data_IF_325345426248
#
_entry.id   IF_325345426248
#
_cell.length_a   1.000
_cell.length_b   1.000
_cell.length_c   1.000
_cell.angle_alpha   90.00
_cell.angle_beta   90.00
_cell.angle_gamma   90.00
#
_symmetry.space_group_name_H-M   'P 1'
#
loop_
_entity.id
_entity.type
_entity.pdbx_description
1 polymer ?
#
# COMPACT_ATOMS: atom_id res chain seq x y z
N UNK A 1 10.06 0.44 -11.11
CA UNK A 1 10.15 0.68 -10.27
C UNK A 1 9.02 0.81 -10.15
N UNK A 2 8.92 0.79 -9.08
CA UNK A 2 8.56 1.26 -8.88
C UNK A 2 7.63 1.50 -8.10
N UNK A 3 7.67 1.72 -6.94
CA UNK A 3 7.57 2.29 -5.91
C UNK A 3 7.03 3.79 -6.15
N UNK A 4 5.87 4.27 -7.07
CA UNK A 4 5.69 5.82 -7.27
C UNK A 4 4.38 5.79 -6.11
N UNK A 5 3.99 5.13 -5.06
CA UNK A 5 3.11 4.66 -4.83
C UNK A 5 3.25 5.70 -3.15
N UNK A 6 2.32 6.78 -2.72
CA UNK A 6 2.43 7.29 -1.76
C UNK A 6 1.04 7.51 -0.34
N UNK A 7 1.19 7.36 0.55
CA UNK A 7 0.56 7.10 1.56
C UNK A 7 -0.17 8.57 1.88
N UNK A 8 -1.60 8.80 2.19
CA UNK A 8 -1.70 10.28 2.39
C UNK A 8 -2.47 9.92 3.54
N UNK A 9 -1.86 10.50 4.65
CA UNK A 9 -2.51 10.55 6.28
C UNK A 9 -2.62 11.39 6.31
N UNK A 10 -3.92 11.50 7.97
CA UNK A 10 -4.02 12.51 8.62
C UNK A 10 -2.99 13.10 9.88
N UNK A 11 -3.56 14.39 10.36
CA UNK A 11 -2.73 14.32 11.72
C UNK A 11 -2.59 13.47 12.43
N UNK A 12 -3.75 12.47 12.84
CA UNK A 12 -3.37 11.66 13.98
C UNK A 12 -2.71 10.21 13.14
N UNK A 13 -2.57 10.40 12.09
CA UNK A 13 -1.58 9.17 11.46
C UNK A 13 -2.83 8.26 10.62
N UNK A 14 -4.15 8.57 10.35
CA UNK A 14 -4.77 7.51 9.93
C UNK A 14 -4.64 7.32 8.82
N UNK A 15 -4.77 6.27 7.90
CA UNK A 15 -4.86 6.15 6.15
C UNK A 15 -5.75 6.82 5.83
N UNK A 16 -5.52 7.96 4.77
CA UNK A 16 -6.79 8.56 4.11
C UNK A 16 -7.10 7.62 2.81
N UNK A 17 -6.10 7.60 2.03
CA UNK A 17 -6.04 6.80 0.63
C UNK A 17 -4.50 6.58 0.27
N UNK A 18 -4.12 6.45 -0.93
CA UNK A 18 -3.07 6.76 -1.56
C UNK A 18 -3.19 7.16 -2.73
N UNK A 19 -1.79 7.79 -3.18
CA UNK A 19 -1.60 8.68 -4.69
C UNK A 19 -0.55 7.77 -5.45
N UNK A 20 -0.76 8.24 -6.46
CA UNK A 20 0.24 7.32 -7.22
C UNK A 20 1.28 8.15 -8.05
N UNK A 21 2.36 8.22 -8.16
CA UNK A 21 3.66 9.50 -8.60
C UNK A 21 3.04 9.88 -10.25
N UNK A 22 2.73 8.40 -10.69
CA UNK A 22 2.57 8.73 -12.13
C UNK A 22 1.31 9.63 -12.91
N UNK A 23 -0.03 9.53 -11.59
CA UNK A 23 -0.97 10.38 -12.09
C UNK A 23 -1.17 11.59 -11.47
N UNK A 24 0.18 12.04 -10.70
CA UNK A 24 0.74 13.45 -10.43
C UNK A 24 1.84 13.83 -11.67
N UNK A 25 2.09 12.94 -12.05
CA UNK A 25 3.30 13.33 -13.14
C UNK A 25 2.74 14.22 -14.22
N UNK A 26 1.61 13.87 -14.65
CA UNK A 26 0.92 14.12 -15.70
C UNK A 26 0.51 15.25 -16.02
N UNK A 27 0.15 15.66 -14.59
CA UNK A 27 -0.38 17.46 -14.15
C UNK A 27 0.72 18.48 -13.89
N UNK A 28 1.84 17.73 -13.24
CA UNK A 28 3.11 18.51 -12.96
C UNK A 28 3.55 19.83 -13.49
N UNK A 29 3.21 19.42 -15.21
CA UNK A 29 3.91 20.14 -16.04
C UNK A 29 2.85 21.01 -16.85
N UNK A 30 1.51 21.22 -16.28
CA UNK A 30 0.21 21.83 -16.52
C UNK A 30 -0.23 22.75 -15.67
N UNK A 31 0.16 24.03 -16.02
CA UNK A 31 0.20 25.29 -14.59
C UNK A 31 -1.26 25.48 -15.11
N UNK A 32 -2.46 25.08 -14.89
CA UNK A 32 -3.71 25.08 -14.84
C UNK A 32 -4.04 24.06 -13.52
N UNK A 33 -3.22 23.36 -12.96
CA UNK A 33 -3.11 22.03 -12.40
C UNK A 33 -2.63 22.41 -11.18
N UNK A 34 -1.67 22.97 -11.33
CA UNK A 34 -0.98 24.03 -9.91
C UNK A 34 -2.04 24.37 -9.18
N UNK A 35 -2.03 24.02 -7.94
CA UNK A 35 -2.82 24.49 -6.60
C UNK A 35 -3.66 23.76 -6.58
N UNK A 36 -4.24 22.42 -7.34
CA UNK A 36 -4.85 21.53 -7.48
C UNK A 36 -4.57 20.65 -5.64
N UNK A 37 -4.98 20.21 -4.79
CA UNK A 37 -4.79 19.58 -3.61
C UNK A 37 -4.46 18.02 -3.61
N UNK A 38 -3.70 17.64 -3.20
CA UNK A 38 -3.67 16.38 -3.57
C UNK A 38 -4.35 15.21 -3.00
N UNK A 39 -5.59 15.87 -2.61
CA UNK A 39 -6.64 15.11 -2.19
C UNK A 39 -7.69 14.89 -3.73
N UNK A 40 -7.12 15.74 -5.04
CA UNK A 40 -7.97 15.60 -5.91
C UNK A 40 -7.02 14.16 -7.02
N UNK A 41 -6.01 13.82 -6.32
CA UNK A 41 -5.21 12.49 -6.99
C UNK A 41 -5.40 11.14 -6.19
N UNK A 42 -5.99 11.63 -4.77
CA UNK A 42 -5.96 10.29 -4.02
C UNK A 42 -7.00 9.31 -4.20
N UNK A 43 -6.84 8.00 -4.19
CA UNK A 43 -7.50 7.34 -4.51
C UNK A 43 -7.53 6.03 -3.02
N UNK A 44 -8.39 5.14 -3.42
CA UNK A 44 -8.54 4.01 -2.10
C UNK A 44 -7.70 2.85 -2.75
N UNK A 45 -7.23 2.30 -1.56
CA UNK A 45 -6.31 1.04 -1.91
C UNK A 45 -7.04 0.45 -2.09
N UNK A 46 -6.50 -1.02 -3.01
CA UNK A 46 -7.43 -2.16 -3.22
C UNK A 46 -7.75 -2.84 -1.91
N UNK A 47 -6.94 -2.84 -0.79
CA UNK A 47 -7.38 -3.82 0.20
C UNK A 47 -6.23 -2.91 0.91
N UNK A 48 -6.36 -3.04 2.51
CA UNK A 48 -5.20 -2.83 3.24
C UNK A 48 -5.08 -4.16 4.52
N UNK A 49 -3.61 -4.16 4.46
CA UNK A 49 -2.95 -4.89 5.76
C UNK A 49 -3.21 -4.87 6.95
N UNK A 50 -3.83 -5.90 7.99
CA UNK A 50 -3.63 -5.50 9.23
C UNK A 50 -2.49 -5.87 9.72
N UNK A 51 -1.80 -5.02 10.77
CA UNK A 51 -0.26 -5.36 11.22
C UNK A 51 -0.42 -6.92 11.79
N UNK A 52 -1.14 -7.38 12.58
CA UNK A 52 -0.83 -9.16 12.72
C UNK A 52 -2.10 -10.24 11.77
N UNK A 53 -2.33 -9.64 10.59
CA UNK A 53 -2.68 -10.41 10.19
C UNK A 53 -1.70 -11.76 9.63
N UNK A 54 -2.11 -12.67 9.48
CA UNK A 54 -1.51 -13.85 9.09
C UNK A 54 -1.29 -13.70 8.06
N UNK A 55 0.59 -14.60 7.55
CA UNK A 55 1.14 -14.65 6.42
C UNK A 55 -0.16 -14.79 5.02
N UNK A 56 -0.61 -15.91 5.42
CA UNK A 56 -1.13 -16.85 4.41
C UNK A 56 -2.88 -15.65 4.02
N UNK A 57 -3.16 -14.80 4.82
CA UNK A 57 -4.15 -14.00 4.94
C UNK A 57 -3.80 -12.42 4.07
N UNK A 58 -2.74 -12.75 4.20
CA UNK A 58 -2.15 -11.17 3.74
C UNK A 58 -1.46 -11.87 1.91
N UNK A 59 -1.58 -13.08 1.59
CA UNK A 59 -1.46 -13.78 0.30
C UNK A 59 -2.52 -13.65 -0.10
N UNK A 60 -3.49 -14.10 0.45
CA UNK A 60 -5.04 -14.11 -0.37
C UNK A 60 -4.84 -13.17 -0.71
N UNK A 61 -4.80 -11.45 -0.12
CA UNK A 61 -5.61 -10.46 -0.44
C UNK A 61 -4.83 -10.03 -1.68
N UNK A 62 -3.54 -10.28 -1.74
CA UNK A 62 -2.71 -9.89 -2.99
C UNK A 62 -3.18 -10.51 -4.26
N UNK A 63 -3.48 -11.71 -3.67
CA UNK A 63 -3.64 -12.26 -5.06
C UNK A 63 -5.25 -12.32 -5.32
N UNK A 64 -6.58 -11.54 -4.74
CA UNK A 64 -7.41 -11.84 -4.78
C UNK A 64 -7.81 -10.26 -5.20
N UNK A 65 -6.92 -9.70 -5.15
CA UNK A 65 -6.76 -7.73 -5.33
C UNK A 65 -5.84 -8.26 -6.50
N UNK A 66 -5.09 -8.85 -7.18
CA UNK A 66 -4.40 -8.49 -8.21
C UNK A 66 -3.77 -7.61 -8.22
N UNK A 67 -2.90 -7.44 -7.03
CA UNK A 67 -1.91 -6.19 -6.89
C UNK A 67 -0.35 -6.97 -6.07
N UNK A 68 0.21 -5.75 -6.30
CA UNK A 68 1.79 -5.82 -5.91
C UNK A 68 2.16 -5.54 -4.38
N UNK A 69 1.51 -4.32 -4.07
CA UNK A 69 1.74 -3.66 -2.60
C UNK A 69 0.71 -3.15 -1.99
N UNK A 70 0.70 -3.70 -0.80
CA UNK A 70 -0.81 -2.98 -0.25
C UNK A 70 0.22 -1.70 0.94
N UNK A 71 -1.34 -1.13 1.41
CA UNK A 71 -0.79 -0.43 3.17
C UNK A 71 -1.23 -1.24 4.03
N UNK A 72 0.32 -1.26 5.15
CA UNK A 72 -0.56 -2.04 6.41
C UNK A 72 -1.03 -0.70 7.17
N UNK A 73 -2.11 -0.91 8.29
CA UNK A 73 -2.71 -0.43 9.52
C UNK A 73 -2.39 -1.14 10.49
N UNK A 74 -2.78 -0.33 11.65
CA UNK A 74 -3.41 -0.85 12.77
C UNK A 74 -4.71 -0.91 12.88
N UNK A 75 -4.89 -1.61 14.46
CA UNK A 75 -6.17 -1.60 14.25
C UNK A 75 -7.22 -0.28 14.59
N UNK A 76 -6.47 1.32 14.48
CA UNK A 76 -7.15 1.98 14.36
C UNK A 76 -7.24 2.82 12.87
N UNK A 77 -6.74 1.85 12.33
CA UNK A 77 -6.67 2.40 10.97
C UNK A 77 -5.02 3.62 10.45
N UNK A 78 -4.41 3.50 11.31
CA UNK A 78 -2.94 4.18 11.89
C UNK A 78 -2.22 3.34 10.48
N UNK A 79 -1.37 4.31 9.74
CA UNK A 79 -0.78 3.80 8.23
C UNK A 79 0.87 3.31 9.35
N UNK A 80 0.94 2.29 8.91
CA UNK A 80 2.63 1.61 9.57
C UNK A 80 3.46 1.75 8.39
N UNK A 81 3.29 1.28 7.09
CA UNK A 81 3.93 1.27 5.70
C UNK A 81 2.89 0.15 4.77
N UNK A 82 4.27 -0.08 3.48
CA UNK A 82 3.67 -0.72 2.51
C UNK A 82 4.26 -2.51 2.45
N UNK A 83 3.45 -2.81 2.32
CA UNK A 83 4.66 -4.12 1.53
C UNK A 83 4.16 -4.61 1.00
N UNK A 84 5.28 -5.14 0.06
CA UNK A 84 4.87 -5.94 -1.76
C UNK A 84 4.96 -7.10 -1.54
N UNK A 85 4.42 -7.66 -2.73
CA UNK A 85 3.62 -9.18 -2.46
C UNK A 85 4.55 -10.06 -2.47
N UNK A 86 6.13 -9.80 -2.96
CA UNK A 86 7.48 -10.34 -3.04
C UNK A 86 7.91 -10.76 -1.80
N UNK A 87 7.96 -9.92 -1.21
CA UNK A 87 8.68 -9.53 0.46
C UNK A 87 7.63 -10.64 1.20
N UNK A 88 6.45 -11.08 1.36
CA UNK A 88 5.34 -12.16 1.89
C UNK A 88 5.32 -12.96 1.36
N UNK A 89 5.85 -13.12 0.26
CA UNK A 89 6.21 -14.46 -0.54
C UNK A 89 7.54 -14.73 -0.12
N UNK A 90 8.50 -14.25 -0.22
CA UNK A 90 10.05 -14.50 0.58
C UNK A 90 9.50 -14.97 1.74
N UNK A 91 8.72 -14.25 2.94
CA UNK A 91 8.31 -14.62 4.30
C UNK A 91 7.98 -15.83 4.35
N UNK A 92 6.95 -16.31 3.51
CA UNK A 92 6.07 -17.61 3.54
C UNK A 92 7.54 -18.71 2.99
N UNK A 93 8.24 -18.43 2.58
CA UNK A 93 8.42 -19.76 1.90
C UNK A 93 9.94 -19.85 3.11
N UNK A 94 10.56 -18.78 3.45
CA UNK A 94 10.89 -19.10 5.17
C UNK A 94 10.45 -19.80 6.01
N UNK A 95 9.37 -19.59 6.16
CA UNK A 95 8.28 -20.72 6.98
C UNK A 95 8.54 -21.79 6.73
N UNK A 96 8.06 -22.31 5.31
CA UNK A 96 7.91 -23.44 4.90
C UNK A 96 9.42 -24.13 4.89
N UNK A 97 10.45 -23.44 4.81
CA UNK A 97 11.42 -24.29 5.23
C UNK A 97 11.81 -24.47 6.61
N UNK A 98 11.25 -23.47 7.46
CA UNK A 98 11.41 -24.22 9.00
C UNK A 98 10.95 -25.23 9.73
N UNK A 99 9.55 -25.34 8.64
CA UNK A 99 8.81 -26.16 8.83
C UNK A 99 9.23 -27.92 8.42
N UNK A 100 10.07 -27.53 7.63
CA UNK A 100 10.33 -29.08 6.94
C UNK A 100 11.61 -29.18 7.52
N UNK A 101 12.64 -28.41 8.84
CA UNK A 101 13.75 -29.24 9.37
C UNK A 101 13.35 -29.42 10.48
#
# INVERSE_FOLDING_TARGET
>A
ARRNIFPVIDNFGHLLGIVQLDDLREDMFKHEKYGHPISDYMIQPPDKILEHESIQGVMEKFEDKHTWMLPVVDKQNRYLGFISKSRILNAYREQLVKIQQ
#
